data_IF_860304458426
#
_entry.id   IF_860304458426
#
_cell.length_a   1.000
_cell.length_b   1.000
_cell.length_c   1.000
_cell.angle_alpha   90.00
_cell.angle_beta   90.00
_cell.angle_gamma   90.00
#
_symmetry.space_group_name_H-M   'P 1'
#
loop_
_entity.id
_entity.type
_entity.pdbx_description
1 polymer ?
#
# COMPACT_ATOMS: atom_id res chain seq x y z
N UNK A 1 -11.17 -4.29 -64.49
CA UNK A 1 -11.95 -3.49 -63.37
C UNK A 1 -13.16 -4.81 -62.74
N UNK A 2 -12.75 -4.75 -60.98
CA UNK A 2 -14.16 -4.55 -60.21
C UNK A 2 -14.00 -3.77 -59.51
N UNK A 3 -14.98 -2.93 -58.69
CA UNK A 3 -15.05 -2.77 -57.64
C UNK A 3 -14.88 -2.68 -56.03
N UNK A 4 -13.78 -2.04 -55.51
CA UNK A 4 -14.49 -1.74 -53.55
C UNK A 4 -15.40 -0.73 -53.55
N UNK A 5 -15.27 -0.36 -52.17
CA UNK A 5 -15.87 -1.11 -51.18
C UNK A 5 -17.64 -0.75 -50.00
N UNK A 6 -17.74 -1.22 -49.00
CA UNK A 6 -18.21 -0.53 -47.99
C UNK A 6 -18.16 -1.27 -46.88
N UNK A 7 -17.19 -0.68 -45.81
CA UNK A 7 -16.81 -0.91 -44.43
C UNK A 7 -18.04 -0.67 -43.71
N UNK A 8 -18.28 -1.33 -42.73
CA UNK A 8 -18.86 -0.82 -41.74
C UNK A 8 -17.80 -1.35 -40.26
N UNK A 9 -16.96 -0.22 -39.84
CA UNK A 9 -16.33 -0.07 -38.68
C UNK A 9 -17.71 -0.12 -37.57
N UNK A 10 -17.84 -0.68 -36.91
CA UNK A 10 -18.29 -0.59 -35.60
C UNK A 10 -17.38 -0.20 -34.42
N UNK A 11 -17.55 1.21 -33.26
CA UNK A 11 -16.40 1.37 -32.09
C UNK A 11 -16.60 0.29 -31.51
N UNK A 12 -15.41 -0.49 -31.11
CA UNK A 12 -14.85 -1.80 -30.12
C UNK A 12 -15.12 -0.85 -28.37
N UNK A 13 -16.35 -0.67 -28.05
CA UNK A 13 -16.67 -0.64 -26.59
C UNK A 13 -15.26 -1.52 -25.82
N UNK A 14 -14.49 -0.85 -25.29
CA UNK A 14 -13.27 -1.33 -24.13
C UNK A 14 -14.14 -1.44 -22.67
N UNK A 15 -14.45 -2.79 -22.75
CA UNK A 15 -15.23 -3.52 -21.77
C UNK A 15 -14.08 -3.33 -20.09
N UNK A 16 -14.02 -2.71 -19.01
CA UNK A 16 -13.16 -2.51 -18.23
C UNK A 16 -13.06 -4.17 -17.62
N UNK A 17 -11.82 -4.50 -18.25
CA UNK A 17 -11.29 -6.22 -17.34
C UNK A 17 -11.06 -5.73 -16.14
N UNK A 18 -11.21 -6.43 -14.62
CA UNK A 18 -10.63 -6.80 -14.04
C UNK A 18 -9.77 -7.60 -14.26
N UNK A 19 -8.67 -7.73 -15.01
CA UNK A 19 -7.94 -9.04 -15.45
C UNK A 19 -6.57 -8.78 -14.29
N UNK A 20 -6.30 -9.56 -13.43
CA UNK A 20 -5.36 -9.58 -12.54
C UNK A 20 -4.47 -10.14 -13.34
N UNK A 21 -3.22 -8.96 -13.74
CA UNK A 21 -1.75 -9.40 -14.53
C UNK A 21 -1.20 -10.42 -14.12
N UNK A 22 -0.19 -10.93 -14.98
CA UNK A 22 0.92 -11.72 -13.87
C UNK A 22 1.29 -11.26 -12.65
N UNK A 23 1.84 -9.91 -12.70
CA UNK A 23 2.48 -8.97 -11.63
C UNK A 23 1.69 -8.86 -10.84
N UNK A 24 0.17 -8.98 -10.88
CA UNK A 24 -0.40 -9.50 -9.37
C UNK A 24 -0.87 -10.46 -9.21
N UNK A 25 -0.77 -12.07 -9.37
CA UNK A 25 -0.77 -13.06 -9.38
C UNK A 25 0.79 -13.13 -8.73
N UNK A 26 2.08 -12.32 -8.60
CA UNK A 26 3.28 -12.43 -8.33
C UNK A 26 3.31 -11.99 -6.83
N UNK A 27 2.80 -10.74 -7.10
CA UNK A 27 2.45 -10.57 -5.44
C UNK A 27 1.58 -11.25 -4.66
N UNK A 28 0.76 -11.64 -4.94
CA UNK A 28 -0.40 -12.98 -3.92
C UNK A 28 0.59 -14.42 -3.80
N UNK A 29 1.81 -14.32 -4.72
CA UNK A 29 2.74 -14.94 -4.28
C UNK A 29 3.47 -14.36 -3.04
N UNK A 30 3.85 -13.24 -3.45
CA UNK A 30 5.01 -12.21 -2.12
C UNK A 30 4.21 -12.56 -0.83
N UNK A 31 2.64 -11.96 -0.77
CA UNK A 31 2.28 -12.04 0.44
C UNK A 31 1.61 -12.84 1.40
N UNK A 32 1.38 -13.60 0.85
CA UNK A 32 1.54 -15.27 1.57
C UNK A 32 3.31 -16.14 2.05
N UNK A 33 3.88 -15.49 1.04
CA UNK A 33 5.59 -15.56 1.77
C UNK A 33 5.58 -14.69 3.11
N UNK A 34 5.03 -13.45 2.58
CA UNK A 34 4.82 -12.48 4.11
C UNK A 34 3.84 -12.88 4.92
N UNK A 35 2.81 -13.53 5.09
CA UNK A 35 1.55 -14.26 5.64
C UNK A 35 1.99 -14.64 6.42
N UNK A 36 2.63 -16.07 6.22
CA UNK A 36 2.29 -17.53 6.84
C UNK A 36 2.92 -17.49 8.22
N UNK A 37 3.22 -15.88 8.91
CA UNK A 37 3.61 -16.13 10.18
C UNK A 37 2.47 -15.19 10.99
N UNK A 38 1.54 -15.56 11.12
CA UNK A 38 0.61 -15.21 11.97
C UNK A 38 0.06 -15.35 12.76
N UNK A 39 0.92 -16.63 13.63
CA UNK A 39 1.13 -16.97 14.94
C UNK A 39 2.45 -17.00 15.80
N UNK A 40 3.92 -16.65 14.95
CA UNK A 40 4.83 -16.77 14.87
C UNK A 40 6.09 -15.82 14.53
N UNK A 41 6.74 -14.28 15.09
CA UNK A 41 7.49 -13.47 14.60
C UNK A 41 8.44 -13.89 13.71
N UNK A 42 9.06 -12.90 13.07
CA UNK A 42 10.01 -12.92 11.97
C UNK A 42 9.06 -13.53 10.56
N UNK A 43 9.43 -13.19 9.45
CA UNK A 43 9.49 -14.16 8.37
C UNK A 43 10.42 -15.03 7.83
N UNK A 44 9.60 -16.33 8.49
CA UNK A 44 11.11 -17.54 8.12
C UNK A 44 12.01 -17.47 7.45
N UNK A 45 13.51 -17.29 7.87
CA UNK A 45 14.31 -16.97 6.79
C UNK A 45 14.48 -17.00 5.42
N UNK A 46 13.74 -18.30 5.51
CA UNK A 46 13.87 -19.21 4.36
C UNK A 46 13.29 -18.02 3.21
N UNK A 47 11.82 -17.24 3.83
CA UNK A 47 10.90 -16.76 2.19
C UNK A 47 11.27 -15.23 1.74
N UNK A 48 12.67 -15.01 2.60
CA UNK A 48 13.02 -13.82 1.93
C UNK A 48 13.80 -13.90 0.74
N UNK A 49 14.13 -14.51 0.32
CA UNK A 49 14.91 -14.05 -0.96
C UNK A 49 14.02 -14.79 -2.19
N UNK A 50 13.39 -15.78 -2.20
CA UNK A 50 12.01 -15.56 -2.89
C UNK A 50 11.05 -14.05 -2.98
N UNK A 51 10.96 -13.32 -2.03
CA UNK A 51 10.23 -12.29 -1.94
C UNK A 51 11.35 -10.95 -2.70
N UNK A 52 12.33 -11.03 -2.44
CA UNK A 52 13.38 -9.97 -3.08
C UNK A 52 13.31 -10.55 -4.71
N UNK A 53 12.95 -12.07 -5.30
CA UNK A 53 13.47 -12.61 -6.50
C UNK A 53 12.46 -12.04 -7.22
N UNK A 54 10.66 -12.10 -6.69
CA UNK A 54 9.77 -11.85 -6.82
C UNK A 54 9.43 -10.67 -7.09
N UNK A 55 9.41 -9.43 -6.27
CA UNK A 55 9.69 -8.19 -6.25
C UNK A 55 10.87 -7.78 -7.68
N UNK A 56 11.79 -8.44 -7.39
CA UNK A 56 12.62 -8.27 -8.85
C UNK A 56 12.34 -8.43 -9.88
N UNK A 57 11.65 -9.69 -9.90
CA UNK A 57 10.78 -10.05 -11.40
C UNK A 57 10.08 -8.91 -12.03
N UNK A 58 9.35 -8.36 -10.92
CA UNK A 58 8.38 -7.31 -11.19
C UNK A 58 9.08 -5.80 -11.70
N UNK A 59 10.08 -5.71 -11.10
CA UNK A 59 10.92 -4.27 -11.29
C UNK A 59 11.65 -4.71 -12.83
N UNK A 60 12.19 -5.90 -12.67
CA UNK A 60 12.93 -5.96 -14.34
C UNK A 60 12.28 -6.15 -15.32
N UNK A 61 10.93 -6.24 -15.34
CA UNK A 61 9.73 -6.52 -16.23
C UNK A 61 9.61 -5.60 -16.82
N UNK A 62 10.02 -4.13 -16.15
CA UNK A 62 10.09 -2.71 -17.01
C UNK A 62 9.07 -2.34 -17.10
N UNK A 63 7.59 -3.22 -17.04
CA UNK A 63 6.10 -2.60 -17.41
C UNK A 63 5.16 -1.63 -16.98
N UNK A 64 6.07 -0.89 -14.95
CA UNK A 64 5.51 -0.26 -14.61
C UNK A 64 6.49 0.89 -14.56
N UNK A 65 6.30 2.18 -14.18
CA UNK A 65 7.24 3.35 -14.03
C UNK A 65 6.96 4.04 -12.53
N UNK A 66 7.80 4.49 -11.25
CA UNK A 66 7.51 5.39 -10.78
C UNK A 66 7.22 6.68 -11.31
N UNK A 67 5.91 7.48 -10.46
CA UNK A 67 5.69 8.80 -10.97
C UNK A 67 6.50 9.63 -10.48
N UNK A 68 6.34 10.77 -11.68
CA UNK A 68 7.74 12.09 -10.64
C UNK A 68 7.07 12.15 -9.42
N UNK A 69 6.21 12.72 -9.54
CA UNK A 69 6.21 12.88 -7.75
C UNK A 69 5.05 12.40 -7.23
N UNK A 70 5.49 11.82 -5.90
CA UNK A 70 4.15 11.06 -5.32
C UNK A 70 2.97 11.17 -5.45
N UNK A 71 2.25 12.50 -5.48
CA UNK A 71 0.83 13.05 -5.06
C UNK A 71 0.48 12.56 -6.47
N UNK A 72 0.60 12.09 -7.69
CA UNK A 72 -0.01 11.68 -8.43
C UNK A 72 -0.60 10.57 -8.70
N UNK A 73 -0.44 10.07 -7.60
CA UNK A 73 -0.39 8.35 -7.72
C UNK A 73 -2.29 8.85 -6.93
N UNK A 74 -2.46 9.68 -6.62
CA UNK A 74 -3.43 9.97 -5.14
C UNK A 74 -4.60 11.10 -5.59
N UNK A 75 -3.90 12.35 -6.09
CA UNK A 75 -4.86 13.59 -6.94
C UNK A 75 -4.97 13.60 -8.37
N UNK A 76 -5.92 13.69 -8.69
CA UNK A 76 -6.39 14.94 -9.75
C UNK A 76 -7.34 15.50 -10.05
N UNK A 77 -6.97 16.89 -10.23
CA UNK A 77 -7.70 18.33 -10.04
C UNK A 77 -9.08 18.15 -9.76
N UNK A 78 -9.49 17.13 -8.76
CA UNK A 78 -10.68 16.78 -8.96
C UNK A 78 -11.08 15.92 -10.37
N UNK A 79 -10.73 15.13 -11.39
CA UNK A 79 -10.93 14.37 -12.36
C UNK A 79 -10.86 13.15 -11.55
N UNK A 80 -11.46 12.16 -12.92
CA UNK A 80 -11.36 10.83 -12.54
C UNK A 80 -9.41 10.41 -12.41
N UNK A 81 -9.69 9.72 -11.16
CA UNK A 81 -7.55 9.38 -11.58
C UNK A 81 -7.83 7.59 -11.86
N UNK A 82 -7.80 7.55 -13.02
CA UNK A 82 -7.20 6.14 -13.63
C UNK A 82 -6.19 5.00 -12.69
N UNK A 83 -5.71 4.19 -13.65
CA UNK A 83 -4.28 4.15 -13.79
C UNK A 83 -3.21 4.61 -13.91
N UNK A 84 -2.13 4.82 -12.46
CA UNK A 84 -0.99 5.42 -13.08
C UNK A 84 -0.32 4.51 -13.29
N UNK A 85 1.08 5.20 -14.46
CA UNK A 85 2.16 3.96 -14.74
C UNK A 85 2.48 3.25 -13.54
N UNK A 86 2.54 3.33 -12.30
CA UNK A 86 2.92 2.98 -11.34
C UNK A 86 2.11 2.02 -10.34
N UNK A 87 0.87 1.80 -11.09
CA UNK A 87 -0.31 0.85 -10.75
C UNK A 87 0.09 -0.69 -11.23
N UNK A 88 0.39 -1.65 -10.29
CA UNK A 88 0.95 -2.97 -10.81
C UNK A 88 -1.14 -3.73 -10.79
N UNK A 89 -2.09 -2.91 -9.30
CA UNK A 89 -3.14 -3.67 -9.47
C UNK A 89 -3.75 -2.49 -8.21
N UNK A 90 -5.39 -2.16 -9.07
CA UNK A 90 -6.39 -1.17 -8.75
C UNK A 90 -7.50 -1.72 -8.95
N UNK A 91 -8.16 -1.79 -7.87
CA UNK A 91 -9.95 -1.77 -8.03
C UNK A 91 -10.43 -0.61 -8.64
N UNK A 92 -11.04 -0.74 -10.09
CA UNK A 92 -11.71 0.25 -10.94
C UNK A 92 -13.01 0.83 -9.96
N UNK A 93 -13.11 2.04 -9.85
CA UNK A 93 -13.99 3.07 -9.29
C UNK A 93 -14.90 3.52 -10.47
N UNK A 94 -15.96 4.17 -10.32
CA UNK A 94 -17.11 4.63 -11.03
C UNK A 94 -17.81 5.38 -10.21
N UNK A 95 -18.85 5.96 -10.86
CA UNK A 95 -20.21 6.36 -10.52
C UNK A 95 -21.19 5.74 -10.36
N UNK A 96 -20.69 4.51 -10.80
CA UNK A 96 -22.05 2.86 -10.82
C UNK A 96 -21.48 2.17 -10.14
N UNK A 97 -20.05 2.40 -9.14
CA UNK A 97 -19.23 1.31 -8.13
C UNK A 97 -19.46 1.31 -6.97
N UNK A 98 -20.47 2.65 -6.76
CA UNK A 98 -21.43 2.31 -5.45
C UNK A 98 -20.07 3.82 -4.32
N UNK A 99 -20.34 3.69 -2.90
CA UNK A 99 -19.34 4.18 -2.03
C UNK A 99 -18.00 3.72 -2.30
N UNK A 100 -17.40 4.26 -2.18
CA UNK A 100 -16.01 4.28 -2.23
C UNK A 100 -15.52 4.43 -0.45
N UNK A 101 -15.52 3.72 0.19
CA UNK A 101 -15.41 3.39 1.64
C UNK A 101 -14.55 4.52 2.56
N UNK A 102 -12.84 4.64 1.83
CA UNK A 102 -11.82 5.43 1.45
C UNK A 102 -12.29 6.66 1.85
N UNK A 103 -12.61 7.20 0.83
CA UNK A 103 -13.34 8.54 0.78
C UNK A 103 -14.44 9.11 1.90
N UNK A 104 -14.66 7.84 2.17
CA UNK A 104 -16.29 8.36 3.55
C UNK A 104 -14.70 8.17 4.80
N UNK A 105 -13.85 7.60 5.01
CA UNK A 105 -13.13 7.30 6.26
C UNK A 105 -12.30 8.65 6.05
N UNK A 106 -11.60 8.51 5.21
CA UNK A 106 -10.45 9.72 5.31
C UNK A 106 -10.84 10.90 4.66
N UNK A 107 -11.30 11.18 3.57
CA UNK A 107 -11.75 13.16 2.74
C UNK A 107 -12.32 14.02 4.03
N UNK A 108 -11.56 14.75 4.01
CA UNK A 108 -12.39 16.05 4.72
C UNK A 108 -13.99 16.52 4.08
N UNK A 109 -13.92 15.99 2.52
CA UNK A 109 -14.92 16.81 2.13
C UNK A 109 -16.10 15.69 1.85
N UNK A 110 -15.85 14.72 3.01
CA UNK A 110 -16.92 13.76 2.86
C UNK A 110 -17.35 13.57 4.26
N UNK A 111 -16.93 12.41 4.93
CA UNK A 111 -16.98 12.55 6.40
C UNK A 111 -15.67 12.61 7.19
N UNK A 112 -14.52 12.11 6.96
CA UNK A 112 -13.41 12.46 7.60
C UNK A 112 -13.72 11.81 9.10
N UNK A 113 -14.00 10.62 9.19
CA UNK A 113 -14.33 9.73 10.05
C UNK A 113 -12.98 9.27 11.16
N UNK A 114 -11.64 9.52 9.98
CA UNK A 114 -9.84 9.39 10.65
C UNK A 114 -9.29 10.55 10.65
N UNK A 115 -8.77 10.98 11.30
CA UNK A 115 -7.60 12.22 11.54
C UNK A 115 -6.52 11.95 11.52
N UNK A 116 -5.22 12.71 11.34
CA UNK A 116 -3.93 11.91 11.07
C UNK A 116 -3.59 12.47 12.24
N UNK A 117 -2.75 11.72 13.17
CA UNK A 117 -1.99 12.12 14.75
C UNK A 117 -0.74 12.99 14.67
N UNK A 118 -0.81 13.53 15.09
CA UNK A 118 0.53 14.47 15.20
C UNK A 118 1.65 13.33 15.33
N UNK A 119 2.25 12.71 15.94
CA UNK A 119 2.89 11.55 15.90
C UNK A 119 3.55 10.59 14.90
N UNK A 120 2.33 10.59 13.77
CA UNK A 120 2.53 10.33 12.24
C UNK A 120 3.35 11.44 11.88
N UNK A 121 2.72 12.63 11.30
CA UNK A 121 3.79 14.14 10.91
C UNK A 121 4.49 14.69 11.20
N UNK A 122 5.54 14.30 12.70
CA UNK A 122 6.80 14.07 12.84
C UNK A 122 7.70 12.87 12.46
N UNK A 123 7.15 12.34 11.73
CA UNK A 123 7.77 11.10 10.83
C UNK A 123 8.82 11.89 9.60
N UNK A 124 8.24 12.50 8.90
CA UNK A 124 8.04 13.12 7.66
C UNK A 124 9.00 14.86 7.92
N UNK A 125 9.99 14.61 7.33
CA UNK A 125 11.04 15.75 6.79
C UNK A 125 10.27 17.16 6.25
N UNK A 126 10.63 18.08 6.76
CA UNK A 126 9.92 19.49 6.19
C UNK A 126 9.78 19.45 4.74
N UNK A 127 11.01 18.58 4.21
CA UNK A 127 10.81 18.91 2.43
C UNK A 127 10.50 17.42 1.66
N UNK A 128 10.07 16.93 2.96
CA UNK A 128 9.45 15.81 2.25
C UNK A 128 8.37 15.86 1.23
N UNK A 129 8.19 15.34 0.21
CA UNK A 129 7.02 15.56 -1.14
C UNK A 129 6.13 14.91 -0.57
N UNK A 130 5.78 13.87 0.52
CA UNK A 130 4.83 13.26 0.77
C UNK A 130 3.88 13.90 2.21
N UNK A 131 4.32 14.50 2.35
CA UNK A 131 3.88 15.97 3.25
C UNK A 131 2.84 16.52 2.42
N UNK A 132 3.02 16.57 1.22
CA UNK A 132 1.97 17.61 0.83
C UNK A 132 0.57 17.05 0.77
N UNK A 133 0.50 15.24 1.17
CA UNK A 133 -0.86 14.86 1.56
C UNK A 133 -1.62 15.04 2.30
N UNK A 134 -1.30 16.05 3.52
CA UNK A 134 -1.64 16.20 4.74
C UNK A 134 -1.88 17.53 5.44
N UNK A 135 -3.01 17.80 5.40
CA UNK A 135 -3.52 19.22 4.87
C UNK A 135 -4.21 19.67 6.65
N UNK A 136 -3.79 20.43 7.05
CA UNK A 136 -4.18 21.31 8.38
C UNK A 136 -5.46 21.90 8.17
N UNK A 137 -6.10 21.52 8.81
CA UNK A 137 -8.47 22.18 8.74
C UNK A 137 -8.52 22.23 9.96
N UNK A 138 -8.25 24.01 10.43
CA UNK A 138 -8.57 24.14 11.77
C UNK A 138 -7.54 23.83 13.30
N UNK A 139 -6.57 23.03 12.96
CA UNK A 139 -5.61 22.38 13.82
C UNK A 139 -6.33 20.90 14.08
N UNK A 140 -6.51 20.81 13.17
CA UNK A 140 -7.24 19.34 12.75
C UNK A 140 -6.49 18.45 11.31
N UNK A 141 -5.57 17.47 11.08
CA UNK A 141 -5.03 16.96 9.88
C UNK A 141 -5.70 16.16 9.31
N UNK A 142 -5.90 16.32 8.21
CA UNK A 142 -6.57 14.69 7.19
C UNK A 142 -5.53 14.68 6.09
N UNK A 143 -5.83 13.80 5.74
CA UNK A 143 -5.16 12.85 4.02
C UNK A 143 -5.99 13.35 3.31
N UNK A 144 -4.95 14.03 2.08
CA UNK A 144 -5.99 14.41 0.69
C UNK A 144 -5.90 12.91 0.01
N UNK A 145 -5.15 11.73 0.23
CA UNK A 145 -5.08 11.02 -0.76
C UNK A 145 -6.32 10.19 -1.36
N UNK A 146 -6.94 10.16 -0.81
CA UNK A 146 -8.43 9.76 -0.82
C UNK A 146 -9.63 10.92 -1.04
N UNK A 147 -9.34 11.91 -1.74
CA UNK A 147 -10.26 13.17 -1.72
C UNK A 147 -10.73 12.82 -3.21
N UNK A 148 -10.29 12.54 -4.02
CA UNK A 148 -11.07 12.02 -5.46
C UNK A 148 -11.89 11.27 -5.46
N UNK A 149 -12.98 11.55 -5.57
CA UNK A 149 -14.30 10.03 -5.45
C UNK A 149 -14.30 9.60 -6.26
N UNK A 150 -14.11 9.48 -7.44
CA UNK A 150 -14.25 8.29 -8.17
C UNK A 150 -12.64 7.78 -8.25
N UNK A 151 -11.74 7.54 -7.58
CA UNK A 151 -10.26 7.58 -7.77
C UNK A 151 -10.21 5.86 -7.41
N UNK A 152 -9.26 4.98 -8.12
CA UNK A 152 -9.43 3.88 -8.39
C UNK A 152 -8.63 3.91 -7.57
N UNK A 153 -8.79 2.47 -6.23
CA UNK A 153 -7.90 2.12 -5.10
C UNK A 153 -6.94 1.14 -5.28
N UNK A 154 -6.17 1.63 -4.81
CA UNK A 154 -4.26 1.03 -5.28
C UNK A 154 -4.18 -0.04 -4.11
N UNK A 155 -4.20 -1.37 -4.63
CA UNK A 155 -3.77 -2.70 -4.17
C UNK A 155 -2.16 -3.11 -4.04
N UNK A 156 -1.64 -2.50 -5.07
CA UNK A 156 0.01 -2.99 -5.61
C UNK A 156 0.28 -1.76 -6.73
N UNK A 157 1.57 -0.98 -5.85
CA UNK A 157 2.27 0.15 -6.97
C UNK A 157 3.46 -0.45 -6.85
N UNK A 158 4.07 0.03 -7.99
CA UNK A 158 5.89 -0.57 -8.20
C UNK A 158 6.85 0.27 -7.12
N UNK A 159 6.47 1.01 -5.91
CA UNK A 159 7.19 1.42 -5.36
C UNK A 159 7.09 0.16 -3.97
N UNK A 160 5.83 -0.39 -3.79
CA UNK A 160 5.65 -1.36 -2.76
C UNK A 160 6.74 -2.96 -3.37
N UNK A 161 7.63 -2.99 -4.99
CA UNK A 161 8.50 -4.00 -5.01
C UNK A 161 9.55 -3.08 -4.47
N UNK A 162 10.18 -1.91 -4.89
CA UNK A 162 11.22 -1.57 -4.30
C UNK A 162 11.08 -1.79 -2.93
N UNK A 163 10.49 -1.61 -2.31
CA UNK A 163 10.48 -1.56 -0.84
C UNK A 163 10.45 -3.04 -0.09
N UNK A 164 9.63 -4.01 -1.23
CA UNK A 164 9.72 -5.47 -0.88
C UNK A 164 11.37 -5.65 -1.19
N UNK A 165 11.88 -5.75 -2.24
CA UNK A 165 12.82 -6.05 -2.20
C UNK A 165 14.39 -5.47 -1.46
N UNK A 166 13.76 -4.26 -1.50
CA UNK A 166 15.35 -3.55 -0.48
C UNK A 166 14.95 -4.21 0.78
N UNK A 167 13.94 -4.19 1.42
CA UNK A 167 13.36 -5.00 2.95
C UNK A 167 14.00 -6.51 2.59
N UNK A 168 13.83 -7.14 1.88
CA UNK A 168 13.74 -8.34 1.97
C UNK A 168 15.20 -8.97 1.51
N UNK A 169 16.06 -8.22 0.56
CA UNK A 169 17.41 -8.47 0.67
C UNK A 169 18.25 -7.99 1.68
N UNK A 170 17.64 -7.13 2.26
CA UNK A 170 18.54 -6.20 3.94
C UNK A 170 18.68 -7.13 4.86
N UNK A 171 17.45 -7.65 5.13
CA UNK A 171 16.95 -8.66 6.17
C UNK A 171 18.08 -9.86 5.66
N UNK A 172 18.28 -10.42 4.47
CA UNK A 172 18.79 -11.58 4.25
C UNK A 172 20.08 -11.27 4.25
N UNK A 173 20.77 -9.88 4.12
CA UNK A 173 22.05 -9.45 3.95
C UNK A 173 22.18 -9.92 2.82
N UNK A 174 21.70 -10.11 1.64
CA UNK A 174 22.14 -10.22 0.09
C UNK A 174 21.67 -9.01 -0.63
N UNK A 175 21.89 -9.21 -2.19
CA UNK A 175 21.17 -8.15 -3.01
C UNK A 175 20.59 -8.80 -4.17
N UNK A 176 19.36 -8.83 -4.27
CA UNK A 176 18.57 -9.35 -5.47
C UNK A 176 18.44 -8.23 -6.47
N UNK A 177 19.03 -8.19 -7.60
CA UNK A 177 18.71 -7.03 -8.54
C UNK A 177 19.89 -6.05 -8.28
N UNK A 178 18.81 -5.06 -7.31
CA UNK A 178 19.83 -3.48 -7.22
C UNK A 178 20.10 -3.78 -5.47
N UNK A 179 20.95 -2.87 -4.63
CA UNK A 179 21.34 -3.34 -3.18
C UNK A 179 20.14 -2.49 -2.88
N UNK A 180 19.80 -3.40 -1.75
CA UNK A 180 18.67 -2.53 -0.84
C UNK A 180 19.06 -0.97 -0.36
N UNK A 181 20.07 -0.22 -0.40
CA UNK A 181 20.36 1.12 -0.47
C UNK A 181 19.75 1.87 -1.86
N UNK A 182 19.96 1.42 -2.55
CA UNK A 182 19.55 1.81 -4.17
C UNK A 182 18.01 2.33 -4.52
N UNK A 183 17.81 0.73 -3.93
CA UNK A 183 16.04 1.03 -4.19
C UNK A 183 15.41 1.93 -2.96
N UNK A 184 16.18 1.79 -1.81
CA UNK A 184 15.26 2.96 -0.87
C UNK A 184 15.72 4.52 -1.37
N UNK A 185 16.91 4.99 -2.18
CA UNK A 185 17.36 6.04 -2.25
C UNK A 185 16.80 6.29 -3.52
N UNK A 186 15.90 5.29 -5.02
CA UNK A 186 15.15 5.59 -5.69
C UNK A 186 14.23 6.51 -4.99
N UNK A 187 13.49 5.55 -3.64
CA UNK A 187 12.28 6.00 -3.18
C UNK A 187 12.68 7.64 -2.47
N UNK A 188 13.43 7.83 -1.88
CA UNK A 188 13.74 9.19 -1.28
C UNK A 188 14.09 9.92 -2.27
N UNK A 189 15.00 9.89 -3.34
CA UNK A 189 15.24 10.99 -4.39
C UNK A 189 13.36 11.07 -5.01
N UNK A 190 12.58 10.49 -5.44
CA UNK A 190 10.88 11.28 -5.15
C UNK A 190 10.57 11.10 -4.40
N UNK A 191 10.85 11.13 -3.17
CA UNK A 191 10.02 12.09 -2.02
C UNK A 191 11.06 13.36 -1.60
N UNK A 192 12.03 13.60 -2.75
CA UNK A 192 12.71 14.90 -2.74
C UNK A 192 13.60 14.97 -1.53
N UNK A 193 13.95 13.86 -1.11
CA UNK A 193 14.72 13.52 0.49
C UNK A 193 16.23 13.00 0.06
N UNK A 194 17.13 13.76 0.66
CA UNK A 194 18.52 13.47 0.30
C UNK A 194 18.68 11.94 0.50
N UNK A 195 19.98 11.44 -0.34
CA UNK A 195 20.26 9.80 -0.54
C UNK A 195 20.64 9.76 0.56
N UNK A 196 20.11 8.45 1.33
CA UNK A 196 21.20 7.93 2.40
C UNK A 196 22.42 7.30 2.01
N UNK A 197 23.74 7.30 3.05
CA UNK A 197 24.91 6.50 2.95
C UNK A 197 24.64 4.91 3.69
N UNK A 198 23.72 5.34 4.51
CA UNK A 198 24.14 3.58 5.47
C UNK A 198 22.48 3.63 5.53
N UNK A 199 21.92 2.26 5.61
CA UNK A 199 20.53 1.47 5.76
C UNK A 199 20.41 1.21 6.95
N UNK A 200 19.07 1.52 7.66
CA UNK A 200 19.06 0.74 8.70
C UNK A 200 17.26 0.47 7.99
N UNK A 201 16.49 -0.65 9.08
CA UNK A 201 15.45 -0.82 8.97
C UNK A 201 14.41 0.27 9.71
N UNK A 202 14.60 1.17 9.81
CA UNK A 202 13.67 2.47 10.22
C UNK A 202 13.66 3.11 9.08
N UNK A 203 14.31 2.91 8.07
CA UNK A 203 14.37 3.98 7.01
C UNK A 203 13.49 3.24 5.57
N UNK A 204 12.77 2.12 5.74
CA UNK A 204 12.19 1.56 4.85
C UNK A 204 10.38 1.70 5.23
N UNK A 205 10.15 1.83 6.10
CA UNK A 205 8.15 1.98 5.71
C UNK A 205 7.66 2.96 5.50
N UNK A 206 7.95 4.18 5.05
CA UNK A 206 6.83 5.59 5.37
C UNK A 206 6.25 5.82 3.57
N UNK A 207 6.39 4.91 3.20
CA UNK A 207 5.75 5.35 1.65
C UNK A 207 4.39 4.57 1.62
N UNK A 208 4.03 3.64 2.38
CA UNK A 208 2.75 3.07 2.00
C UNK A 208 1.42 3.59 3.35
N UNK A 209 2.17 5.00 3.71
CA UNK A 209 0.74 4.86 4.86
C UNK A 209 -0.50 5.38 4.42
N UNK A 210 -1.29 4.77 5.20
CA UNK A 210 -3.09 4.79 5.09
C UNK A 210 -3.39 3.76 4.20
N UNK A 211 -2.50 3.15 3.28
CA UNK A 211 -2.48 2.12 2.47
C UNK A 211 -2.91 0.85 2.67
N UNK A 212 -3.12 0.36 4.23
CA UNK A 212 -3.23 -0.50 4.85
C UNK A 212 -2.23 -1.97 5.27
N UNK A 213 -1.07 -1.15 5.11
CA UNK A 213 0.27 -1.92 5.46
C UNK A 213 0.39 -2.40 6.71
N UNK A 214 0.12 -1.00 7.53
CA UNK A 214 0.90 -0.67 9.06
C UNK A 214 0.65 -1.84 9.81
N UNK A 215 -0.38 -2.15 10.13
CA UNK A 215 -0.53 -3.35 11.09
C UNK A 215 -0.27 -4.49 10.86
N UNK A 216 -0.06 -5.04 9.36
CA UNK A 216 1.30 -6.09 8.90
C UNK A 216 2.53 -6.04 8.94
N UNK A 217 3.16 -4.62 9.13
CA UNK A 217 4.35 -4.28 9.00
C UNK A 217 5.02 -4.27 10.72
N UNK A 218 3.85 -3.66 11.49
CA UNK A 218 3.88 -3.87 13.14
C UNK A 218 4.26 -5.22 13.84
N UNK A 219 2.99 -6.35 12.86
CA UNK A 219 3.36 -7.79 13.35
C UNK A 219 4.78 -8.69 12.82
N UNK A 220 5.24 -8.07 11.74
CA UNK A 220 5.92 -9.06 11.44
C UNK A 220 7.48 -8.29 11.39
N UNK A 221 7.78 -7.38 11.92
CA UNK A 221 8.72 -6.53 12.56
C UNK A 221 8.80 -6.74 13.53
N UNK A 222 7.83 -7.15 14.55
CA UNK A 222 7.77 -7.27 16.15
C UNK A 222 8.06 -5.78 17.02
N UNK A 223 7.62 -4.59 16.27
CA UNK A 223 7.42 -3.72 16.28
C UNK A 223 6.53 -2.70 17.40
N UNK A 224 6.23 -1.92 18.34
CA UNK A 224 5.19 -1.74 19.54
C UNK A 224 4.33 -0.25 18.18
N UNK A 225 3.20 -0.21 18.89
CA UNK A 225 2.61 1.11 18.26
C UNK A 225 2.45 1.42 19.53
N UNK A 226 2.31 3.03 19.79
CA UNK A 226 1.09 3.79 20.80
C UNK A 226 -0.12 3.51 20.89
N UNK A 227 -0.79 3.53 22.20
CA UNK A 227 -2.48 3.64 22.32
C UNK A 227 -2.40 4.85 22.71
N UNK A 228 -3.41 5.53 21.52
CA UNK A 228 -3.45 6.43 21.13
C UNK A 228 -4.66 7.05 22.75
N UNK A 229 -4.79 6.54 23.47
CA UNK A 229 -6.22 6.99 24.46
C UNK A 229 -5.61 6.91 26.18
N UNK A 230 -4.37 6.19 26.01
CA UNK A 230 -3.44 6.32 27.21
C UNK A 230 -2.15 6.07 26.77
N UNK A 231 -1.54 6.50 25.96
CA UNK A 231 -0.06 6.94 25.68
C UNK A 231 1.14 5.51 25.95
N UNK A 232 0.29 4.23 26.29
CA UNK A 232 0.77 3.25 26.66
C UNK A 232 1.17 2.26 25.58
N UNK A 233 2.56 1.42 25.49
CA UNK A 233 2.96 0.57 24.35
C UNK A 233 1.91 -0.09 24.22
N UNK A 234 2.03 -0.68 22.96
CA UNK A 234 0.84 -2.06 22.55
C UNK A 234 1.94 -2.47 21.70
N UNK A 235 2.63 -3.74 21.68
CA UNK A 235 3.44 -4.52 21.23
C UNK A 235 2.69 -5.49 20.22
N UNK A 236 3.53 -6.16 19.30
CA UNK A 236 3.15 -6.57 17.99
C UNK A 236 2.20 -7.89 18.64
N UNK A 237 2.83 -8.38 19.82
CA UNK A 237 1.87 -9.77 19.83
C UNK A 237 0.83 -9.59 20.98
N UNK A 238 0.37 -8.42 20.98
CA UNK A 238 -0.54 -7.78 21.93
C UNK A 238 -2.17 -8.14 20.79
N UNK A 239 -3.06 -9.19 22.33
CA UNK A 239 -4.34 -9.29 21.39
C UNK A 239 -5.13 -8.71 20.94
N UNK A 240 -5.10 -7.18 21.62
CA UNK A 240 -6.01 -5.71 20.78
C UNK A 240 -5.15 -5.70 19.56
N UNK A 241 -4.41 -6.33 18.66
CA UNK A 241 -4.00 -6.12 17.54
C UNK A 241 -4.90 -7.22 16.21
N UNK A 242 -5.55 -8.46 17.22
CA UNK A 242 -6.42 -9.44 16.82
C UNK A 242 -8.47 -8.90 16.65
N UNK A 243 -8.64 -9.14 15.20
CA UNK A 243 -9.86 -8.31 15.58
C UNK A 243 -10.90 -9.77 16.04
N UNK A 244 -12.14 -9.43 16.97
CA UNK A 244 -12.69 -10.63 17.24
C UNK A 244 -13.00 -11.02 15.94
N UNK A 245 -13.63 -12.64 16.54
CA UNK A 245 -14.40 -13.83 15.54
C UNK A 245 -15.76 -12.95 15.83
N UNK A 246 -16.27 -12.45 14.66
CA UNK A 246 -17.68 -11.96 14.58
C UNK A 246 -18.71 -12.77 15.23
N UNK A 247 -19.50 -12.15 16.20
CA UNK A 247 -20.84 -13.03 17.15
C UNK A 247 -21.47 -13.91 16.63
N UNK A 248 -21.62 -13.58 15.62
CA UNK A 248 -23.10 -14.09 14.44
C UNK A 248 -21.85 -15.51 14.16
N UNK A 249 -20.91 -15.73 14.01
CA UNK A 249 -20.32 -16.79 13.48
C UNK A 249 -20.04 -17.79 14.47
N UNK A 250 -19.22 -17.20 15.58
CA UNK A 250 -19.44 -17.70 17.24
C UNK A 250 -20.74 -18.79 17.57
N UNK A 251 -22.03 -18.02 17.31
CA UNK A 251 -23.39 -18.14 17.85
C UNK A 251 -23.83 -19.55 16.89
N UNK A 252 -23.36 -19.46 15.50
CA UNK A 252 -23.87 -19.96 14.32
C UNK A 252 -22.80 -21.82 14.38
N UNK A 253 -21.71 -21.41 14.99
CA UNK A 253 -20.52 -22.44 15.05
C UNK A 253 -20.26 -22.56 16.71
N UNK A 254 -20.29 -23.41 17.21
CA UNK A 254 -20.12 -23.50 18.42
C UNK A 254 -18.36 -23.98 18.59
N UNK A 255 -18.00 -24.67 17.59
CA UNK A 255 -16.48 -24.95 18.06
C UNK A 255 -15.17 -23.68 17.53
N UNK A 256 -15.89 -22.83 17.05
CA UNK A 256 -15.32 -21.60 16.98
C UNK A 256 -15.12 -20.97 18.31
N UNK A 257 -13.75 -21.05 19.08
CA UNK A 257 -13.49 -20.40 20.20
C UNK A 257 -12.68 -18.88 19.78
N UNK A 258 -13.17 -17.97 20.58
CA UNK A 258 -12.95 -16.84 20.17
C UNK A 258 -11.21 -16.39 20.51
N UNK A 259 -11.19 -15.44 19.80
CA UNK A 259 -9.56 -14.91 19.89
C UNK A 259 -9.22 -14.63 21.40
N UNK A 260 -7.87 -14.45 22.20
CA UNK A 260 -7.85 -14.11 23.12
C UNK A 260 -8.12 -12.56 23.76
N UNK A 261 -8.99 -12.37 24.62
CA UNK A 261 -9.39 -10.94 24.95
C UNK A 261 -10.75 -10.48 24.22
N UNK A 262 -11.14 -11.08 23.79
CA UNK A 262 -12.80 -11.05 23.46
C UNK A 262 -13.93 -11.53 24.09
#
# INVERSE_FOLDING_TARGET
MPCTPRGYHRPGYHRPHHRRGQAAHQRLLCHPLRRRAAGAGVPAAGQLPAAAAAANRVIAANRYQLNTSYGDNFLSNNDLLGNSPEDIFAIQVSSQSGINQLNTFYSQYIRADREIQPQFISLLDADDDRANLYEDVGGTVYTNKYDVLYGNVKIMRLDEMYLIRAAASFRANTSTGAAPLDDINTIRERALLPPLTTLTLADIPLELAFEGFRLGDLKRNQESTIDPLNGNAIPWNSPRLVFPIPLRETNVNSSLVQNTGY
#
